data_IF_537440191992
#
_entry.id   IF_537440191992
#
_cell.length_a   1.000
_cell.length_b   1.000
_cell.length_c   1.000
_cell.angle_alpha   90.00
_cell.angle_beta   90.00
_cell.angle_gamma   90.00
#
_symmetry.space_group_name_H-M   'P 1'
#
loop_
_entity.id
_entity.type
_entity.pdbx_description
1 polymer ?
#
# COMPACT_ATOMS: atom_id res chain seq x y z
N UNK A 1 25.64 17.59 -46.21
CA UNK A 1 25.41 18.92 -45.30
C UNK A 1 26.12 18.03 -43.79
N UNK A 2 26.72 17.92 -43.22
CA UNK A 2 27.85 17.21 -42.32
C UNK A 2 26.96 18.10 -41.06
N UNK A 3 27.14 17.48 -39.69
CA UNK A 3 26.66 17.82 -38.49
C UNK A 3 27.56 17.26 -38.10
N UNK A 4 28.15 18.55 -37.53
CA UNK A 4 29.50 17.89 -36.50
C UNK A 4 29.36 17.93 -34.96
N UNK A 5 29.28 17.03 -34.26
CA UNK A 5 29.12 17.12 -32.88
C UNK A 5 30.31 17.13 -31.86
N UNK A 6 29.63 18.72 -31.25
CA UNK A 6 31.15 18.88 -30.64
C UNK A 6 30.88 19.15 -28.95
N UNK A 7 31.59 17.68 -28.24
CA UNK A 7 31.60 17.45 -27.31
C UNK A 7 32.20 18.08 -26.12
N UNK A 8 32.03 19.12 -25.26
CA UNK A 8 33.01 19.95 -24.78
C UNK A 8 32.99 19.13 -23.27
N UNK A 9 34.23 18.99 -23.12
CA UNK A 9 34.23 18.25 -21.93
C UNK A 9 34.87 19.00 -21.07
N UNK A 10 34.33 19.15 -20.02
CA UNK A 10 34.82 20.28 -18.27
C UNK A 10 35.71 19.05 -17.59
N UNK A 11 37.03 19.60 -17.30
CA UNK A 11 37.88 19.43 -16.92
C UNK A 11 37.96 20.41 -15.59
N UNK A 12 37.37 19.87 -14.03
CA UNK A 12 37.91 20.36 -13.25
C UNK A 12 38.89 20.98 -12.25
N UNK A 13 40.03 21.37 -12.53
CA UNK A 13 41.93 21.29 -12.29
C UNK A 13 41.27 22.07 -10.44
N UNK A 14 41.15 21.70 -9.32
CA UNK A 14 41.64 22.03 -8.25
C UNK A 14 42.99 22.33 -7.81
N UNK A 15 43.23 23.99 -7.40
CA UNK A 15 44.69 24.31 -7.41
C UNK A 15 44.49 24.74 -5.64
N UNK A 16 45.31 23.75 -5.18
CA UNK A 16 45.84 24.16 -3.69
C UNK A 16 46.48 25.15 -3.58
N UNK A 17 46.35 26.00 -2.57
CA UNK A 17 47.41 27.03 -2.25
C UNK A 17 47.40 26.78 -0.85
N UNK A 18 48.92 26.31 -0.66
CA UNK A 18 49.53 26.18 0.77
C UNK A 18 50.04 27.91 1.02
N UNK A 19 49.73 28.40 2.09
CA UNK A 19 50.53 29.56 2.54
C UNK A 19 51.00 28.62 3.93
N UNK A 20 52.49 29.14 4.05
CA UNK A 20 53.46 29.10 4.78
C UNK A 20 53.20 29.93 6.12
N UNK A 21 53.83 29.05 7.52
CA UNK A 21 53.30 30.37 8.99
C UNK A 21 54.15 29.33 9.78
N UNK A 22 55.71 29.55 9.65
CA UNK A 22 56.36 29.63 11.05
C UNK A 22 56.41 28.48 12.23
N UNK A 23 57.54 27.82 12.06
CA UNK A 23 57.89 26.92 13.86
C UNK A 23 58.23 27.76 14.94
N UNK A 24 58.11 26.75 15.41
CA UNK A 24 58.88 26.81 17.07
C UNK A 24 59.05 25.60 17.78
N UNK A 25 60.08 25.51 18.31
CA UNK A 25 60.65 23.95 18.55
C UNK A 25 60.13 24.18 20.29
N UNK A 26 59.56 23.02 21.07
CA UNK A 26 60.58 22.57 21.73
C UNK A 26 59.72 20.97 21.89
N UNK A 27 60.86 20.06 21.84
CA UNK A 27 60.82 18.79 22.58
C UNK A 27 60.18 17.90 23.50
N UNK A 28 59.43 17.11 23.19
CA UNK A 28 59.51 15.74 24.23
C UNK A 28 59.00 14.52 23.84
N UNK A 29 59.71 13.05 23.37
CA UNK A 29 59.73 11.89 23.47
C UNK A 29 58.68 11.58 24.77
N UNK A 30 57.50 10.88 24.67
CA UNK A 30 56.74 9.82 25.40
C UNK A 30 56.16 8.95 24.78
N UNK A 31 56.62 7.48 24.23
CA UNK A 31 56.07 6.84 23.86
C UNK A 31 54.58 6.55 25.00
N UNK A 32 53.34 6.39 24.64
CA UNK A 32 52.57 5.63 25.31
C UNK A 32 51.14 5.40 24.74
N UNK A 33 51.18 3.80 24.48
CA UNK A 33 49.62 3.33 24.06
C UNK A 33 48.98 3.59 24.31
N UNK A 34 48.31 4.44 23.61
CA UNK A 34 46.64 4.84 24.14
C UNK A 34 46.18 4.73 22.77
N UNK A 35 45.42 3.82 22.37
CA UNK A 35 44.30 3.11 21.44
C UNK A 35 43.37 4.28 21.67
N UNK A 36 43.13 5.45 20.60
CA UNK A 36 41.87 5.96 21.24
C UNK A 36 40.67 5.15 21.33
N UNK A 37 40.39 5.05 22.53
CA UNK A 37 39.12 4.93 22.78
C UNK A 37 38.00 5.91 21.88
N UNK A 38 37.57 5.40 20.70
CA UNK A 38 36.08 5.92 20.09
C UNK A 38 35.18 6.39 21.16
N UNK A 39 35.76 6.82 21.91
CA UNK A 39 34.46 7.88 22.69
C UNK A 39 33.54 8.92 21.69
N UNK A 40 32.43 7.55 21.07
CA UNK A 40 31.46 8.46 19.77
C UNK A 40 30.91 9.60 20.85
N UNK A 41 30.85 10.41 20.39
CA UNK A 41 30.47 11.88 20.31
C UNK A 41 28.92 11.82 20.73
N UNK A 42 28.48 12.10 22.18
CA UNK A 42 27.39 12.13 22.49
C UNK A 42 25.55 12.38 21.85
N UNK A 43 26.07 12.97 20.48
CA UNK A 43 25.01 13.25 19.83
C UNK A 43 24.89 12.71 17.81
N UNK A 44 25.23 10.95 18.42
CA UNK A 44 25.37 10.40 17.28
C UNK A 44 23.71 9.81 17.25
N UNK A 45 23.03 10.09 16.32
CA UNK A 45 21.64 9.97 15.89
C UNK A 45 21.71 8.51 15.54
N UNK A 46 21.05 7.38 16.15
CA UNK A 46 21.62 6.28 15.40
C UNK A 46 20.79 5.51 13.56
N UNK A 47 21.33 5.96 12.57
CA UNK A 47 20.64 5.52 11.50
C UNK A 47 20.52 3.82 11.46
N UNK A 48 19.23 3.74 11.33
CA UNK A 48 18.50 1.90 10.96
C UNK A 48 17.81 2.12 9.73
N UNK A 49 17.41 0.48 9.65
CA UNK A 49 17.10 0.39 8.17
C UNK A 49 15.98 -0.59 8.50
N UNK A 50 14.96 -0.51 7.60
CA UNK A 50 14.14 -1.28 7.61
C UNK A 50 13.25 -2.28 6.53
N UNK A 51 13.33 -3.47 5.83
CA UNK A 51 12.96 -3.59 4.35
C UNK A 51 11.79 -4.60 4.67
N UNK A 52 10.51 -4.44 4.26
CA UNK A 52 8.77 -4.33 4.08
C UNK A 52 8.77 -4.59 2.35
N UNK A 53 8.10 -5.88 2.37
CA UNK A 53 7.31 -6.60 1.33
C UNK A 53 5.72 -6.67 1.96
N UNK A 54 5.29 -5.94 0.72
CA UNK A 54 3.60 -6.24 0.58
C UNK A 54 3.44 -6.68 -0.75
N UNK A 55 2.70 -8.11 -0.07
CA UNK A 55 2.48 -9.22 -0.91
C UNK A 55 1.25 -8.74 -1.43
N UNK A 56 0.39 -7.71 -2.18
CA UNK A 56 -0.80 -8.03 -2.64
C UNK A 56 -1.59 -7.99 -3.39
N UNK A 57 -2.50 -8.55 -3.82
CA UNK A 57 -3.19 -9.32 -4.94
C UNK A 57 -2.99 -8.87 -6.20
N UNK A 58 -2.75 -7.45 -6.57
CA UNK A 58 -2.44 -7.74 -8.00
C UNK A 58 -0.57 -6.91 -8.45
N UNK A 59 -0.23 -7.28 -7.19
CA UNK A 59 1.35 -6.68 -7.25
C UNK A 59 2.45 -6.67 -6.07
N UNK A 60 3.07 -6.99 -5.97
CA UNK A 60 4.18 -7.16 -4.59
C UNK A 60 5.44 -6.05 -5.06
N UNK A 61 5.27 -5.48 -3.74
CA UNK A 61 6.13 -4.19 -3.29
C UNK A 61 7.45 -4.77 -2.39
N UNK A 62 8.66 -3.53 -2.25
CA UNK A 62 9.00 -3.71 -1.57
C UNK A 62 9.47 -1.91 -1.36
N UNK A 63 9.62 -2.08 0.38
CA UNK A 63 9.76 -0.19 0.68
C UNK A 63 11.43 -0.57 1.63
N UNK A 64 12.06 -0.30 1.15
CA UNK A 64 13.37 0.07 2.22
C UNK A 64 13.17 1.59 2.49
N UNK A 65 12.82 1.46 3.71
CA UNK A 65 12.77 2.55 4.90
C UNK A 65 14.62 3.23 5.58
N UNK A 66 14.65 3.76 5.41
CA UNK A 66 16.04 4.66 5.94
C UNK A 66 15.27 5.35 7.61
N UNK A 67 16.11 5.03 8.53
CA UNK A 67 15.08 5.92 9.83
C UNK A 67 16.37 6.72 10.73
N UNK A 68 16.43 7.65 11.61
CA UNK A 68 16.93 8.39 12.42
C UNK A 68 16.28 7.98 13.78
N UNK A 69 17.13 7.49 14.71
CA UNK A 69 16.68 7.27 15.69
C UNK A 69 17.55 8.88 16.43
N UNK A 70 16.50 9.80 16.82
CA UNK A 70 17.32 10.86 17.97
C UNK A 70 17.19 10.54 19.57
N UNK A 71 16.53 10.05 19.76
CA UNK A 71 16.50 9.79 21.41
C UNK A 71 16.03 8.01 21.79
N UNK A 72 16.73 7.55 22.50
CA UNK A 72 16.30 6.05 22.59
C UNK A 72 14.95 5.12 22.73
N UNK A 73 14.54 6.05 23.53
CA UNK A 73 12.59 5.36 23.45
C UNK A 73 11.77 6.64 22.98
N UNK A 74 12.32 7.05 22.25
CA UNK A 74 11.47 7.97 21.17
C UNK A 74 11.19 7.14 19.82
N UNK A 75 10.20 7.88 19.63
CA UNK A 75 9.63 7.69 17.72
C UNK A 75 11.10 7.59 16.43
N UNK A 76 11.14 6.75 16.07
CA UNK A 76 12.45 6.97 15.30
C UNK A 76 11.68 7.78 13.57
N UNK A 77 12.79 8.66 13.27
CA UNK A 77 12.16 9.54 11.75
C UNK A 77 12.66 9.10 10.90
N UNK A 78 11.63 9.25 10.49
CA UNK A 78 11.50 8.79 8.87
C UNK A 78 12.61 9.58 7.83
N UNK A 79 13.63 9.15 7.51
CA UNK A 79 14.60 9.91 6.74
C UNK A 79 14.26 10.02 5.17
N UNK A 80 14.22 8.40 4.73
CA UNK A 80 14.14 8.07 3.21
C UNK A 80 13.03 7.00 2.99
N UNK A 81 12.50 6.96 2.06
CA UNK A 81 11.89 5.58 1.36
C UNK A 81 12.69 5.49 -0.03
N UNK A 82 13.22 4.26 -0.05
CA UNK A 82 12.92 3.83 -1.34
C UNK A 82 12.23 2.58 -1.64
N UNK A 83 11.40 2.58 -3.38
CA UNK A 83 10.19 2.15 -3.13
C UNK A 83 10.51 1.38 -4.43
N UNK A 84 10.13 0.27 -4.84
CA UNK A 84 9.86 -0.72 -6.21
C UNK A 84 8.55 -1.51 -5.79
N UNK A 85 7.72 -1.77 -7.14
CA UNK A 85 6.99 -2.64 -7.49
C UNK A 85 7.43 -3.59 -8.50
N UNK A 86 6.10 -4.57 -8.85
CA UNK A 86 6.16 -5.93 -9.47
C UNK A 86 4.73 -6.24 -9.58
N UNK A 87 4.59 -6.55 -11.36
CA UNK A 87 3.41 -6.98 -11.39
C UNK A 87 3.51 -8.50 -11.83
N UNK A 88 2.37 -8.94 -11.87
CA UNK A 88 1.07 -9.08 -11.65
C UNK A 88 1.69 -9.97 -9.48
N UNK A 89 0.54 -9.88 -8.64
CA UNK A 89 1.27 -10.27 -7.26
C UNK A 89 1.43 -11.51 -6.78
N UNK A 90 1.84 -12.33 -6.29
CA UNK A 90 2.42 -13.76 -6.19
C UNK A 90 1.19 -14.68 -5.85
N UNK A 91 0.06 -13.87 -6.00
CA UNK A 91 -0.98 -15.30 -5.63
C UNK A 91 -1.30 -15.85 -6.89
N UNK A 92 -0.76 -14.37 -8.11
CA UNK A 92 -0.72 -15.02 -9.67
C UNK A 92 -0.08 -16.46 -10.06
N UNK A 93 0.92 -16.85 -8.99
CA UNK A 93 1.95 -17.90 -9.03
C UNK A 93 1.96 -19.32 -7.91
N UNK A 94 0.44 -19.28 -7.53
CA UNK A 94 -0.13 -20.45 -6.44
C UNK A 94 0.17 -21.60 -7.24
N UNK A 95 0.42 -21.72 -8.74
CA UNK A 95 0.46 -23.21 -8.99
C UNK A 95 1.81 -23.28 -9.41
N UNK A 96 2.79 -22.09 -9.69
CA UNK A 96 4.18 -21.85 -10.19
C UNK A 96 5.26 -21.54 -8.96
N UNK A 97 5.39 -21.99 -7.54
CA UNK A 97 5.75 -20.90 -6.83
C UNK A 97 6.90 -20.23 -6.77
N UNK A 98 7.95 -21.27 -7.81
CA UNK A 98 9.35 -20.60 -7.98
C UNK A 98 9.16 -19.27 -8.78
N UNK A 99 8.45 -18.87 -9.43
CA UNK A 99 8.26 -17.53 -10.13
C UNK A 99 7.93 -16.68 -9.06
N UNK A 100 7.26 -17.01 -7.76
CA UNK A 100 7.21 -16.29 -6.78
C UNK A 100 8.19 -15.64 -6.16
N UNK A 101 9.19 -17.14 -5.98
CA UNK A 101 10.51 -16.98 -5.00
C UNK A 101 11.71 -15.74 -6.18
N UNK A 102 11.27 -16.16 -7.50
CA UNK A 102 12.34 -15.19 -8.65
C UNK A 102 11.78 -13.95 -8.35
N UNK A 103 10.46 -13.18 -8.16
CA UNK A 103 10.10 -12.38 -7.95
C UNK A 103 10.72 -11.76 -6.93
N UNK A 104 10.54 -12.45 -5.43
CA UNK A 104 11.11 -11.90 -4.42
C UNK A 104 13.07 -11.19 -4.31
N UNK A 105 13.42 -12.12 -5.10
CA UNK A 105 14.66 -12.55 -5.63
C UNK A 105 15.52 -11.36 -6.05
N UNK A 106 14.22 -10.43 -7.21
CA UNK A 106 14.68 -9.42 -7.93
C UNK A 106 14.16 -8.34 -7.16
N UNK A 107 12.96 -8.25 -6.01
CA UNK A 107 12.85 -7.09 -5.48
C UNK A 107 13.84 -6.97 -4.15
N UNK A 108 14.76 -8.12 -4.03
CA UNK A 108 15.57 -8.10 -3.11
C UNK A 108 17.18 -7.06 -3.20
N UNK A 109 17.54 -7.78 -4.87
CA UNK A 109 18.21 -6.92 -4.76
C UNK A 109 18.25 -5.12 -5.09
N UNK A 110 17.19 -4.70 -5.13
CA UNK A 110 17.11 -3.42 -5.00
C UNK A 110 17.53 -2.92 -2.96
N UNK A 111 17.11 -3.79 -2.20
CA UNK A 111 17.25 -3.63 -1.18
C UNK A 111 18.93 -3.68 -0.46
N UNK A 112 19.27 -5.22 -1.59
CA UNK A 112 20.71 -4.83 -1.58
C UNK A 112 22.21 -3.49 -2.03
N UNK A 113 21.00 -2.92 -3.32
CA UNK A 113 22.06 -1.67 -4.01
C UNK A 113 21.44 -0.70 -2.60
N UNK A 114 20.40 -0.52 -1.69
CA UNK A 114 19.91 0.60 -0.93
C UNK A 114 20.99 0.52 0.11
N UNK A 115 20.41 -0.36 1.20
CA UNK A 115 21.22 -0.58 2.45
C UNK A 115 22.59 -0.95 2.01
N UNK A 116 23.62 -0.28 3.12
CA UNK A 116 25.05 -0.33 3.21
C UNK A 116 24.99 -1.81 3.70
N UNK A 117 26.53 -2.89 3.05
CA UNK A 117 26.45 -3.66 3.26
C UNK A 117 27.07 -4.00 4.99
N UNK A 118 27.30 -2.95 5.60
CA UNK A 118 27.64 -3.30 7.27
C UNK A 118 26.66 -3.22 7.72
N UNK A 119 25.40 -3.07 7.51
CA UNK A 119 24.14 -2.71 7.76
C UNK A 119 23.34 -4.09 7.76
N UNK A 120 23.72 -4.85 6.83
CA UNK A 120 22.61 -6.09 6.08
C UNK A 120 22.47 -6.68 7.45
N UNK A 121 23.17 -7.46 8.06
CA UNK A 121 22.91 -8.33 9.30
C UNK A 121 21.99 -7.96 10.52
N UNK A 122 21.53 -6.27 10.54
CA UNK A 122 21.20 -5.72 11.61
C UNK A 122 19.73 -5.06 10.82
N UNK A 123 19.42 -5.35 9.56
CA UNK A 123 18.74 -4.87 8.91
C UNK A 123 17.04 -5.95 9.10
N UNK A 124 16.42 -6.05 9.71
CA UNK A 124 15.21 -6.90 9.69
C UNK A 124 14.52 -6.53 7.61
N UNK A 125 14.26 -7.67 7.30
CA UNK A 125 13.13 -8.01 6.26
C UNK A 125 12.18 -8.56 6.62
N UNK A 126 11.07 -8.15 6.13
CA UNK A 126 9.73 -8.74 6.75
C UNK A 126 8.81 -8.92 5.41
N UNK A 127 8.21 -9.77 5.17
CA UNK A 127 7.29 -10.20 4.32
C UNK A 127 5.83 -10.39 4.53
N UNK A 128 4.96 -9.84 3.99
CA UNK A 128 3.26 -9.51 4.34
C UNK A 128 2.43 -10.12 3.13
N UNK A 129 1.94 -10.81 2.86
CA UNK A 129 1.19 -11.51 2.21
C UNK A 129 -0.63 -10.28 2.74
N UNK A 130 -1.27 -9.99 2.06
CA UNK A 130 -2.55 -9.60 1.82
C UNK A 130 -3.61 -10.41 1.36
N UNK A 131 -4.74 -9.89 1.11
CA UNK A 131 -6.03 -10.44 0.21
C UNK A 131 -5.67 -11.42 -0.99
N UNK A 132 -4.90 -11.09 -1.52
CA UNK A 132 -4.23 -12.03 -2.55
C UNK A 132 -4.11 -13.35 -2.20
N UNK A 133 -3.05 -13.74 -1.07
CA UNK A 133 -2.98 -14.98 0.01
C UNK A 133 -4.48 -15.38 0.43
N UNK A 134 -4.89 -14.68 1.47
CA UNK A 134 -6.02 -15.11 1.84
C UNK A 134 -7.39 -15.79 1.31
N UNK A 135 -7.02 -15.53 0.11
CA UNK A 135 -8.06 -15.83 -1.02
C UNK A 135 -7.37 -17.30 -1.75
N UNK A 136 -6.32 -17.39 -1.65
CA UNK A 136 -5.82 -18.97 -1.93
C UNK A 136 -6.20 -20.20 -0.92
N UNK A 137 -6.06 -21.54 -1.47
CA UNK A 137 -6.16 -22.13 -0.76
C UNK A 137 -5.27 -22.55 0.33
N UNK A 138 -4.98 -22.93 1.63
CA UNK A 138 -4.26 -22.78 2.25
C UNK A 138 -3.37 -23.51 2.10
N UNK A 139 -2.77 -24.72 1.39
CA UNK A 139 -1.95 -25.11 1.33
C UNK A 139 -0.82 -24.36 0.14
N UNK A 140 -1.27 -23.70 -0.97
CA UNK A 140 -1.09 -23.21 -1.62
C UNK A 140 -0.43 -22.21 -1.49
N UNK A 141 -1.07 -21.35 -0.57
CA UNK A 141 -0.54 -19.94 0.04
C UNK A 141 0.95 -20.44 0.99
N UNK A 142 0.60 -21.40 1.85
CA UNK A 142 1.69 -21.97 2.56
C UNK A 142 2.98 -22.48 1.10
N UNK A 143 3.43 -22.90 0.21
CA UNK A 143 3.94 -23.33 -0.65
C UNK A 143 4.36 -21.92 -0.76
N UNK A 144 3.88 -21.18 -1.32
CA UNK A 144 4.13 -19.65 -1.81
C UNK A 144 5.17 -19.09 -0.56
N UNK A 145 4.36 -19.15 0.59
CA UNK A 145 5.29 -18.88 1.85
C UNK A 145 6.78 -19.59 2.20
N UNK A 146 6.92 -20.27 2.10
CA UNK A 146 7.72 -21.56 2.03
C UNK A 146 8.93 -21.04 0.89
N UNK A 147 8.22 -20.91 -0.50
CA UNK A 147 9.77 -20.29 -1.24
C UNK A 147 10.14 -18.84 -1.04
N UNK A 148 9.45 -17.88 -0.05
CA UNK A 148 9.80 -16.52 0.15
C UNK A 148 10.54 -16.65 1.23
N UNK A 149 10.13 -17.37 2.40
CA UNK A 149 11.05 -17.76 3.60
C UNK A 149 12.25 -18.29 2.93
N UNK A 150 12.69 -19.10 1.95
CA UNK A 150 13.67 -19.69 1.40
C UNK A 150 14.81 -18.87 0.92
N UNK A 151 13.96 -17.99 -0.09
CA UNK A 151 14.75 -16.86 -0.46
C UNK A 151 15.35 -15.67 0.57
N UNK A 152 14.54 -15.78 1.73
CA UNK A 152 15.05 -14.50 3.02
C UNK A 152 16.27 -14.89 3.43
N UNK A 153 16.30 -16.56 4.12
CA UNK A 153 17.05 -16.96 4.30
C UNK A 153 18.51 -17.52 3.87
N UNK A 154 18.40 -16.95 2.66
CA UNK A 154 19.25 -17.20 1.86
C UNK A 154 20.18 -15.67 1.51
N UNK A 155 19.20 -14.48 1.76
CA UNK A 155 19.79 -13.17 1.83
C UNK A 155 20.61 -13.04 3.36
N UNK A 156 21.29 -12.03 2.89
CA UNK A 156 22.13 -11.42 3.94
C UNK A 156 21.18 -10.45 5.18
N UNK A 157 20.02 -10.43 4.95
CA UNK A 157 19.63 -9.52 5.70
C UNK A 157 19.32 -10.40 7.16
N UNK A 158 18.74 -9.62 8.28
CA UNK A 158 18.22 -10.00 9.33
C UNK A 158 16.77 -10.52 9.12
N UNK A 159 16.34 -12.27 9.02
CA UNK A 159 15.13 -12.35 9.34
C UNK A 159 14.96 -12.80 10.33
N UNK A 160 13.71 -12.09 10.98
CA UNK A 160 13.06 -12.55 12.53
C UNK A 160 11.93 -13.93 12.05
N UNK A 161 11.92 -14.40 13.37
CA UNK A 161 10.99 -15.68 12.98
C UNK A 161 9.71 -15.20 12.22
N UNK A 162 9.01 -14.12 12.81
CA UNK A 162 7.96 -13.64 12.10
C UNK A 162 8.14 -13.52 10.89
N UNK A 163 8.78 -13.19 9.85
CA UNK A 163 9.58 -12.67 9.04
C UNK A 163 8.08 -12.67 8.08
N UNK A 164 8.33 -13.75 7.55
CA UNK A 164 7.03 -14.07 6.16
C UNK A 164 5.90 -14.48 6.70
N UNK A 165 4.95 -14.04 6.37
CA UNK A 165 3.59 -14.15 6.59
C UNK A 165 2.32 -13.77 6.27
N UNK A 166 0.80 -14.09 6.29
CA UNK A 166 -0.13 -13.33 5.92
C UNK A 166 -0.77 -12.56 7.36
N UNK A 167 -0.81 -11.48 6.61
CA UNK A 167 -1.12 -10.03 7.78
C UNK A 167 -2.80 -10.23 7.42
N UNK A 168 -3.01 -10.75 8.56
CA UNK A 168 -5.09 -10.16 8.81
C UNK A 168 -5.81 -9.16 8.72
N UNK A 169 -6.43 -8.76 8.09
CA UNK A 169 -7.31 -7.36 7.39
C UNK A 169 -7.33 -6.21 8.50
N UNK A 170 -7.41 -6.94 9.85
CA UNK A 170 -7.46 -5.72 10.67
C UNK A 170 -5.99 -5.36 11.16
N UNK A 171 -5.02 -5.98 11.09
CA UNK A 171 -3.38 -5.19 11.09
C UNK A 171 -2.98 -4.56 10.25
N UNK A 172 -3.26 -4.70 8.97
CA UNK A 172 -3.41 -4.36 7.49
C UNK A 172 -4.30 -3.07 7.79
N UNK A 173 -5.12 -2.37 8.38
CA UNK A 173 -5.85 -1.39 8.38
C UNK A 173 -5.39 -0.61 9.64
N UNK A 174 -4.86 -1.49 10.75
CA UNK A 174 -4.00 -0.57 12.32
C UNK A 174 -2.77 0.03 11.38
N UNK A 175 -2.07 -0.42 11.18
CA UNK A 175 -0.76 -0.48 10.24
C UNK A 175 -0.75 0.77 9.44
N UNK A 176 -1.79 0.65 8.38
CA UNK A 176 -2.06 2.33 7.77
C UNK A 176 -2.15 3.28 8.27
N UNK A 177 -3.01 3.14 9.36
CA UNK A 177 -3.71 4.07 10.66
C UNK A 177 -2.28 4.32 11.33
N UNK A 178 -1.40 3.57 11.84
CA UNK A 178 -0.17 4.17 12.11
C UNK A 178 0.65 5.00 10.95
N UNK A 179 1.12 4.38 9.90
CA UNK A 179 1.42 4.92 9.11
C UNK A 179 1.07 6.39 8.88
N UNK A 180 -0.13 6.31 8.68
CA UNK A 180 -0.52 8.01 8.49
C UNK A 180 -0.57 8.68 9.48
N UNK A 181 -0.88 8.56 11.38
CA UNK A 181 -0.52 9.47 12.78
C UNK A 181 0.76 9.70 12.32
N UNK A 182 2.12 8.48 11.70
CA UNK A 182 3.29 8.87 11.56
C UNK A 182 3.55 10.43 11.14
N UNK A 183 3.09 10.19 9.45
CA UNK A 183 3.30 10.76 8.82
C UNK A 183 2.48 12.19 8.63
N UNK A 184 1.19 12.27 9.20
CA UNK A 184 0.79 13.58 8.91
C UNK A 184 0.56 14.70 10.51
N UNK A 185 0.70 13.74 11.52
CA UNK A 185 0.94 14.27 13.05
C UNK A 185 2.06 14.99 13.39
N UNK A 186 2.79 15.11 12.68
CA UNK A 186 3.80 16.39 13.32
C UNK A 186 3.77 17.64 12.57
N UNK A 187 2.21 17.76 12.13
CA UNK A 187 1.34 18.74 12.43
C UNK A 187 -0.24 18.51 13.52
N UNK A 188 0.15 19.56 14.76
CA UNK A 188 -0.16 19.62 15.87
C UNK A 188 -1.76 19.81 15.98
N UNK A 189 -2.48 18.78 14.98
CA UNK A 189 -4.06 18.74 14.25
C UNK A 189 -4.67 17.35 15.46
N UNK A 190 -5.38 17.76 16.27
CA UNK A 190 -5.92 17.38 17.37
C UNK A 190 -7.60 16.41 16.30
N UNK A 191 -6.94 16.26 15.04
CA UNK A 191 -8.07 15.49 14.30
C UNK A 191 -7.78 14.05 13.86
N UNK A 192 -7.74 13.09 14.55
CA UNK A 192 -7.72 11.89 14.14
C UNK A 192 -8.41 11.82 13.00
N UNK A 193 -7.98 11.31 11.52
CA UNK A 193 -8.72 10.80 10.05
C UNK A 193 -8.91 9.98 10.30
N UNK A 194 -9.96 9.46 9.27
CA UNK A 194 -10.54 8.24 9.35
C UNK A 194 -9.70 7.57 8.02
N UNK A 195 -9.42 6.52 7.13
CA UNK A 195 -8.53 6.38 6.34
C UNK A 195 -9.85 4.89 5.82
N UNK A 196 -8.92 5.23 4.07
CA UNK A 196 -9.76 3.89 3.13
C UNK A 196 -8.87 3.16 2.63
N UNK A 197 -8.78 2.07 2.51
CA UNK A 197 -7.63 0.90 1.89
C UNK A 197 -8.77 0.35 0.54
N UNK A 198 -8.29 0.42 -0.45
CA UNK A 198 -9.09 -0.45 -1.48
C UNK A 198 -8.03 -1.16 -2.39
N UNK A 199 -8.07 -2.35 -2.01
CA UNK A 199 -6.96 -3.28 -2.66
C UNK A 199 -7.81 -4.06 -3.82
N UNK A 200 -6.97 -5.12 -4.42
CA UNK A 200 -7.70 -5.92 -5.16
C UNK A 200 -8.65 -6.81 -4.92
N UNK A 201 -8.04 -7.48 -3.22
CA UNK A 201 -8.85 -8.52 -3.03
C UNK A 201 -9.51 -8.28 -2.16
N UNK A 202 -9.43 -7.15 -1.15
CA UNK A 202 -10.18 -6.46 -0.19
C UNK A 202 -10.70 -5.22 0.04
N UNK A 203 -10.95 -4.48 0.47
CA UNK A 203 -11.08 -2.91 1.25
C UNK A 203 -11.60 -3.38 2.57
N UNK A 204 -10.72 -2.31 2.90
CA UNK A 204 -10.46 -1.67 4.74
C UNK A 204 -10.77 -0.21 4.93
N UNK A 205 -11.50 0.03 6.29
CA UNK A 205 -11.76 0.68 6.46
C UNK A 205 -11.22 1.20 8.14
N UNK A 206 -10.74 2.17 8.75
CA UNK A 206 -10.51 2.41 9.76
C UNK A 206 -10.55 3.56 10.49
N UNK A 207 -10.95 4.39 11.32
CA UNK A 207 -11.60 5.60 11.67
C UNK A 207 -11.57 5.39 13.51
N UNK A 208 -11.60 6.86 14.26
CA UNK A 208 -11.95 6.68 16.03
C UNK A 208 -13.32 7.11 15.63
N UNK A 209 -14.02 6.11 16.71
CA UNK A 209 -15.49 6.89 16.57
C UNK A 209 -16.02 7.24 17.48
N UNK A 210 -16.42 8.57 16.95
CA UNK A 210 -16.92 9.57 18.05
C UNK A 210 -18.54 8.88 18.38
N UNK A 211 -19.17 8.56 17.92
CA UNK A 211 -20.75 8.58 17.90
C UNK A 211 -20.50 7.12 19.25
N UNK A 212 -21.48 7.16 20.21
CA UNK A 212 -21.66 5.83 21.29
C UNK A 212 -22.24 4.77 20.59
N UNK A 213 -23.75 5.79 19.85
CA UNK A 213 -24.05 4.33 18.67
C UNK A 213 -23.38 3.50 17.80
N UNK A 214 -22.27 4.18 17.41
CA UNK A 214 -21.12 3.39 16.41
C UNK A 214 -20.63 2.00 16.94
N UNK A 215 -20.18 2.67 18.32
CA UNK A 215 -19.31 1.95 19.25
C UNK A 215 -20.28 0.80 19.51
N UNK A 216 -21.50 1.20 20.03
CA UNK A 216 -22.14 -0.09 20.96
C UNK A 216 -23.23 -0.52 19.72
N UNK A 217 -23.21 -0.19 18.62
CA UNK A 217 -23.98 -1.05 17.33
C UNK A 217 -22.68 -2.12 16.61
N UNK A 218 -21.24 -1.43 16.62
CA UNK A 218 -20.19 -2.58 16.40
C UNK A 218 -19.97 -4.14 16.05
N UNK A 219 -20.01 -4.69 15.43
CA UNK A 219 -19.82 -5.81 15.53
C UNK A 219 -18.13 -6.14 17.24
N UNK A 220 -18.58 -6.65 17.63
CA UNK A 220 -17.17 -6.82 18.37
C UNK A 220 -15.73 -6.77 18.35
N UNK A 221 -15.42 -7.55 16.96
CA UNK A 221 -14.64 -7.99 16.14
C UNK A 221 -14.25 -6.42 15.51
N UNK A 222 -15.04 -5.39 15.21
CA UNK A 222 -14.54 -4.29 14.92
C UNK A 222 -13.91 -3.46 15.43
N UNK A 223 -14.45 -3.49 16.57
CA UNK A 223 -13.59 -2.35 17.81
C UNK A 223 -12.11 -3.46 18.07
N UNK A 224 -11.41 -2.38 18.21
CA UNK A 224 -9.86 -2.84 18.33
C UNK A 224 -9.49 -1.85 19.21
N UNK A 225 -8.79 -2.61 20.58
CA UNK A 225 -8.32 -1.54 21.18
C UNK A 225 -6.36 -1.39 20.05
N UNK A 226 -5.93 -0.15 20.07
CA UNK A 226 -4.58 -0.30 19.75
C UNK A 226 -3.98 0.80 20.25
N UNK A 227 -2.53 0.34 20.72
CA UNK A 227 -1.54 1.03 21.32
C UNK A 227 -0.65 1.66 20.01
N UNK A 228 -0.54 3.28 20.08
CA UNK A 228 0.13 4.05 19.15
C UNK A 228 0.56 5.44 19.61
N UNK A 229 1.89 5.33 19.52
CA UNK A 229 2.79 6.51 20.07
C UNK A 229 2.11 6.84 21.57
N UNK A 230 2.75 5.84 22.67
CA UNK A 230 2.31 6.23 24.44
C UNK A 230 0.62 5.93 24.64
N UNK A 231 0.14 6.41 23.21
CA UNK A 231 -1.77 6.42 23.66
C UNK A 231 -2.17 4.75 23.34
N UNK A 232 -3.38 4.48 24.46
CA UNK A 232 -4.37 3.44 23.50
C UNK A 232 -5.62 4.15 23.43
N UNK A 233 -5.98 3.84 21.79
CA UNK A 233 -7.14 4.26 20.99
C UNK A 233 -7.98 3.05 20.79
N UNK A 234 -9.04 3.07 20.69
CA UNK A 234 -10.32 2.07 20.31
C UNK A 234 -10.78 2.37 19.34
N UNK A 235 -10.30 1.70 18.11
CA UNK A 235 -10.35 2.11 16.78
C UNK A 235 -12.05 1.23 16.02
N UNK A 236 -12.60 1.92 15.40
CA UNK A 236 -13.16 1.05 14.48
C UNK A 236 -12.34 0.84 13.51
N UNK A 237 -11.71 -0.91 13.06
CA UNK A 237 -11.60 -1.26 11.65
C UNK A 237 -11.98 -2.46 11.16
N UNK A 238 -12.23 -2.48 9.71
CA UNK A 238 -12.64 -3.95 9.46
C UNK A 238 -12.21 -3.86 8.16
N UNK A 239 -11.70 -5.28 7.65
CA UNK A 239 -11.19 -5.32 6.62
C UNK A 239 -12.09 -6.60 5.50
N UNK A 240 -13.22 -5.97 4.71
CA UNK A 240 -14.10 -7.04 3.92
C UNK A 240 -13.10 -7.65 3.34
N UNK A 241 -12.90 -8.82 2.82
CA UNK A 241 -12.03 -9.51 2.09
C UNK A 241 -13.01 -10.27 1.20
N UNK A 242 -12.84 -10.18 -0.21
CA UNK A 242 -13.46 -10.24 -1.33
C UNK A 242 -14.30 -9.45 -1.89
N UNK A 243 -14.05 -7.74 -1.32
CA UNK A 243 -14.52 -6.73 -1.85
C UNK A 243 -13.11 -5.87 -2.25
N UNK A 244 -12.23 -5.77 -2.51
CA UNK A 244 -11.59 -5.36 -3.58
C UNK A 244 -12.07 -5.49 -4.63
N UNK A 245 -11.69 -4.33 -5.17
CA UNK A 245 -11.69 -3.42 -6.60
C UNK A 245 -12.02 -4.73 -7.80
N UNK A 246 -11.18 -5.90 -7.68
CA UNK A 246 -10.52 -7.04 -8.68
C UNK A 246 -11.60 -8.56 -7.89
N UNK A 247 -11.75 -8.32 -7.03
CA UNK A 247 -12.51 -9.45 -6.26
C UNK A 247 -13.93 -9.58 -6.47
N UNK A 248 -14.18 -7.64 -6.35
CA UNK A 248 -15.67 -7.03 -6.63
C UNK A 248 -16.39 -7.69 -8.18
N UNK A 249 -15.15 -7.31 -9.20
CA UNK A 249 -15.55 -7.86 -10.51
C UNK A 249 -16.05 -9.31 -10.95
N UNK A 250 -15.37 -10.09 -10.15
CA UNK A 250 -15.82 -11.28 -9.88
C UNK A 250 -17.04 -11.61 -9.44
N UNK A 251 -16.86 -10.88 -8.33
CA UNK A 251 -18.52 -11.23 -7.71
C UNK A 251 -19.90 -10.70 -8.04
N UNK A 252 -19.17 -9.60 -9.13
CA UNK A 252 -20.71 -9.06 -9.90
C UNK A 252 -20.62 -10.48 -11.27
N UNK A 253 -19.63 -11.11 -11.57
CA UNK A 253 -19.94 -11.89 -12.36
C UNK A 253 -20.17 -12.95 -12.38
N UNK A 254 -20.23 -13.13 -10.60
CA UNK A 254 -20.72 -14.59 -10.37
C UNK A 254 -19.93 -15.88 -10.29
N UNK A 255 -18.84 -14.92 -10.31
CA UNK A 255 -17.71 -16.09 -10.43
C UNK A 255 -16.46 -15.96 -9.04
N UNK A 256 -16.88 -15.51 -8.15
CA UNK A 256 -16.15 -14.95 -6.59
C UNK A 256 -16.09 -16.79 -6.00
N UNK A 257 -14.64 -17.34 -5.50
CA UNK A 257 -14.91 -18.78 -5.25
C UNK A 257 -14.85 -19.87 -6.43
N UNK A 258 -15.37 -19.57 -7.48
CA UNK A 258 -15.45 -20.81 -8.20
C UNK A 258 -13.58 -21.09 -8.74
N UNK A 259 -13.23 -22.20 -8.60
CA UNK A 259 -12.30 -22.61 -9.04
C UNK A 259 -11.67 -22.70 -10.51
N UNK A 260 -12.35 -21.73 -11.52
CA UNK A 260 -12.18 -21.34 -12.94
C UNK A 260 -12.24 -22.90 -13.73
N UNK A 261 -13.09 -23.83 -13.22
CA UNK A 261 -14.07 -24.77 -13.68
C UNK A 261 -15.12 -24.73 -14.27
N UNK A 262 -15.53 -23.32 -14.26
CA UNK A 262 -16.51 -23.39 -15.31
C UNK A 262 -16.23 -22.39 -16.81
N UNK A 263 -16.05 -22.29 -17.84
CA UNK A 263 -15.68 -22.03 -18.95
C UNK A 263 -17.20 -21.16 -19.33
N UNK A 264 -17.59 -20.73 -18.35
CA UNK A 264 -19.45 -20.06 -18.09
C UNK A 264 -18.53 -18.57 -18.86
N UNK A 265 -19.12 -17.96 -19.94
CA UNK A 265 -18.83 -16.81 -20.52
C UNK A 265 -19.45 -15.66 -19.23
N UNK A 266 -18.78 -15.19 -18.69
CA UNK A 266 -19.69 -14.21 -17.79
C UNK A 266 -20.30 -12.93 -18.29
N UNK A 267 -21.50 -12.33 -18.71
CA UNK A 267 -22.07 -11.36 -18.75
C UNK A 267 -22.28 -10.23 -17.39
N UNK A 268 -22.17 -9.19 -18.28
CA UNK A 268 -22.41 -7.76 -17.29
C UNK A 268 -23.06 -6.80 -17.82
N UNK A 269 -23.91 -6.08 -17.35
CA UNK A 269 -24.34 -4.96 -17.55
C UNK A 269 -23.35 -3.78 -17.40
N UNK A 270 -22.14 -3.72 -16.60
CA UNK A 270 -21.19 -3.16 -16.42
C UNK A 270 -20.21 -3.16 -17.54
N UNK A 271 -20.06 -3.59 -18.58
CA UNK A 271 -19.44 -4.01 -19.31
C UNK A 271 -20.40 -3.35 -20.74
N UNK A 272 -19.67 -2.95 -21.63
CA UNK A 272 -19.84 -2.40 -22.82
C UNK A 272 -20.90 -3.50 -23.95
N UNK A 273 -21.92 -2.78 -24.57
CA UNK A 273 -22.59 -4.48 -25.52
C UNK A 273 -21.78 -5.65 -26.09
N UNK A 274 -20.95 -4.90 -26.61
CA UNK A 274 -19.99 -5.81 -27.70
C UNK A 274 -18.38 -5.80 -27.03
N UNK A 275 -18.48 -5.72 -25.79
CA UNK A 275 -17.24 -5.73 -25.33
C UNK A 275 -16.96 -7.49 -24.65
N UNK A 276 -16.02 -8.03 -25.29
CA UNK A 276 -16.22 -9.24 -25.36
C UNK A 276 -13.89 -9.48 -24.71
N UNK A 277 -13.56 -9.66 -23.63
CA UNK A 277 -12.10 -10.05 -23.21
C UNK A 277 -11.82 -10.57 -22.42
N UNK A 278 -10.84 -11.07 -21.73
CA UNK A 278 -10.16 -11.28 -20.38
C UNK A 278 -9.99 -10.89 -19.20
N UNK A 279 -10.00 -11.47 -18.23
CA UNK A 279 -9.64 -10.63 -16.87
C UNK A 279 -9.28 -11.54 -16.22
N UNK A 280 -7.97 -11.64 -15.72
CA UNK A 280 -7.52 -12.62 -14.51
C UNK A 280 -7.59 -12.00 -13.14
N UNK A 281 -7.44 -12.47 -12.15
CA UNK A 281 -7.08 -12.65 -10.28
C UNK A 281 -7.34 -13.85 -10.32
N UNK A 282 -6.13 -13.78 -8.80
CA UNK A 282 -6.02 -14.89 -8.18
C UNK A 282 -5.49 -16.40 -8.82
N UNK A 283 -4.69 -16.39 -9.72
CA UNK A 283 -3.80 -17.08 -10.54
C UNK A 283 -4.99 -17.74 -11.85
N UNK A 284 -6.38 -17.33 -12.03
CA UNK A 284 -6.90 -17.76 -13.05
C UNK A 284 -7.62 -16.48 -14.09
N UNK A 285 -8.09 -16.85 -14.99
CA UNK A 285 -8.53 -16.48 -16.35
C UNK A 285 -9.98 -16.54 -16.47
N UNK A 286 -10.57 -15.30 -16.87
CA UNK A 286 -11.80 -15.04 -17.26
C UNK A 286 -12.25 -14.89 -18.37
N UNK A 287 -12.89 -15.37 -19.41
CA UNK A 287 -13.74 -15.02 -20.50
C UNK A 287 -14.84 -14.00 -20.04
N UNK A 288 -14.94 -12.54 -20.24
CA UNK A 288 -16.04 -11.34 -19.94
C UNK A 288 -16.64 -10.84 -20.85
N UNK A 289 -17.22 -10.61 -21.14
CA UNK A 289 -18.53 -9.88 -22.05
C UNK A 289 -19.28 -8.75 -21.48
N UNK A 290 -19.86 -7.65 -22.17
CA UNK A 290 -21.20 -7.24 -21.98
C UNK A 290 -22.50 -7.69 -21.92
N UNK A 291 -23.37 -7.59 -21.64
CA UNK A 291 -24.79 -8.31 -22.16
C UNK A 291 -25.44 -7.59 -23.43
N UNK A 292 -25.99 -9.03 -23.91
CA UNK A 292 -26.08 -8.64 -25.00
C UNK A 292 -27.70 -8.51 -25.06
N UNK A 293 -28.79 -9.16 -24.70
CA UNK A 293 -29.70 -7.91 -24.32
C UNK A 293 -29.96 -7.94 -23.36
N UNK A 294 -30.78 -6.46 -23.05
CA UNK A 294 -30.70 -5.99 -21.78
C UNK A 294 -30.21 -4.55 -21.73
N UNK A 295 -30.52 -3.67 -20.62
CA UNK A 295 -29.87 -2.30 -20.16
C UNK A 295 -28.43 -2.32 -20.00
N UNK A 296 -27.75 -1.45 -20.07
CA UNK A 296 -26.16 -1.31 -19.99
C UNK A 296 -26.18 -0.05 -19.66
N UNK A 297 -25.03 0.59 -18.52
CA UNK A 297 -24.59 1.66 -18.33
C UNK A 297 -25.29 1.93 -16.91
N UNK A 298 -25.09 3.01 -16.31
CA UNK A 298 -24.77 2.92 -14.82
C UNK A 298 -25.91 2.51 -13.90
N UNK A 299 -26.80 3.06 -14.20
CA UNK A 299 -28.37 2.60 -13.31
C UNK A 299 -28.08 0.99 -13.17
N UNK A 300 -28.05 0.10 -14.54
CA UNK A 300 -28.02 -1.24 -14.68
C UNK A 300 -27.02 -2.19 -14.08
N UNK A 301 -25.72 -1.33 -14.20
CA UNK A 301 -24.62 -2.04 -13.22
C UNK A 301 -24.09 -1.33 -11.86
N UNK A 302 -25.07 -0.45 -11.43
CA UNK A 302 -24.87 -0.33 -9.76
C UNK A 302 -25.90 -1.29 -9.38
N UNK A 303 -26.66 -1.68 -10.18
CA UNK A 303 -27.86 -2.80 -9.59
C UNK A 303 -27.12 -4.21 -9.62
N UNK A 304 -26.58 -4.41 -10.18
CA UNK A 304 -25.11 -5.59 -10.35
C UNK A 304 -24.15 -5.43 -8.54
N UNK A 305 -23.84 -4.10 -8.54
CA UNK A 305 -22.55 -4.48 -8.00
C UNK A 305 -23.43 -4.01 -6.94
N UNK A 306 -24.50 -3.39 -6.27
CA UNK A 306 -25.32 -3.59 -4.94
C UNK A 306 -25.37 -4.99 -4.24
N UNK A 307 -25.70 -5.61 -5.54
CA UNK A 307 -26.03 -7.42 -4.87
C UNK A 307 -24.43 -8.17 -4.07
N UNK A 308 -23.55 -7.20 -4.70
CA UNK A 308 -22.07 -7.72 -4.18
C UNK A 308 -21.69 -7.14 -2.74
N UNK A 309 -22.43 -5.88 -2.57
CA UNK A 309 -22.14 -5.19 -1.03
C UNK A 309 -23.70 -6.05 -0.40
N UNK A 310 -24.86 -6.45 -0.85
CA UNK A 310 -25.35 -6.52 0.42
C UNK A 310 -25.61 -7.31 1.03
N UNK A 311 -26.07 -7.28 2.30
CA UNK A 311 -25.42 -8.32 3.45
C UNK A 311 -23.74 -8.66 4.01
N UNK A 312 -23.32 -7.98 3.36
CA UNK A 312 -21.31 -8.20 4.15
C UNK A 312 -21.22 -7.25 4.51
N UNK A 313 -21.46 -5.61 4.15
CA UNK A 313 -20.74 -4.56 4.28
C UNK A 313 -21.49 -4.33 5.23
N UNK A 314 -21.38 -3.73 6.65
CA UNK A 314 -21.85 -3.49 8.12
C UNK A 314 -22.02 -1.79 7.98
N UNK A 315 -22.69 -0.92 7.63
CA UNK A 315 -22.77 0.50 7.61
C UNK A 315 -22.01 0.81 9.36
N UNK A 316 -21.60 1.80 9.42
CA UNK A 316 -21.43 2.48 10.83
C UNK A 316 -22.14 3.81 10.82
N UNK A 317 -22.74 4.07 11.59
CA UNK A 317 -23.90 5.19 11.66
C UNK A 317 -22.94 6.36 11.76
N UNK A 318 -21.71 6.67 12.36
CA UNK A 318 -21.14 7.95 12.33
C UNK A 318 -21.08 8.06 11.05
N UNK A 319 -20.89 7.48 10.00
CA UNK A 319 -20.58 7.61 8.56
C UNK A 319 -21.35 8.53 7.38
N UNK A 320 -22.38 8.71 8.24
CA UNK A 320 -23.53 10.05 7.76
C UNK A 320 -23.16 11.74 7.86
N UNK A 321 -22.46 11.90 9.33
CA UNK A 321 -21.93 13.11 10.12
C UNK A 321 -20.15 13.44 9.32
N UNK A 322 -20.17 14.20 8.32
CA UNK A 322 -19.50 14.06 7.62
C UNK A 322 -17.88 14.41 8.35
N UNK A 323 -17.24 13.77 8.18
CA UNK A 323 -15.83 13.49 8.66
C UNK A 323 -14.93 13.45 7.01
N UNK A 324 -13.83 14.19 7.45
CA UNK A 324 -12.68 13.65 6.47
C UNK A 324 -12.08 12.38 6.79
N UNK A 325 -11.83 11.57 5.27
CA UNK A 325 -11.71 10.57 5.18
C UNK A 325 -10.23 10.47 4.15
N UNK A 326 -9.24 10.03 4.35
CA UNK A 326 -7.80 9.52 3.59
C UNK A 326 -8.18 8.24 3.27
N UNK A 327 -7.89 8.27 1.43
CA UNK A 327 -8.30 7.13 0.79
C UNK A 327 -6.86 6.59 -0.23
N UNK A 328 -6.76 5.84 -0.31
CA UNK A 328 -5.68 5.48 -0.94
C UNK A 328 -5.94 4.04 -2.07
N UNK A 329 -4.96 3.42 -2.39
CA UNK A 329 -4.61 2.63 -3.47
C UNK A 329 -5.46 2.50 -4.63
N UNK A 330 -6.62 1.49 -5.10
CA UNK A 330 -7.39 1.74 -6.22
C UNK A 330 -8.52 2.78 -5.96
N UNK A 331 -8.67 3.36 -4.61
CA UNK A 331 -9.39 4.83 -4.86
C UNK A 331 -8.76 5.68 -5.53
N UNK A 332 -7.71 5.67 -5.19
CA UNK A 332 -6.48 6.75 -5.99
C UNK A 332 -6.09 6.32 -7.45
N UNK A 333 -6.08 5.28 -7.93
CA UNK A 333 -5.62 4.78 -9.16
C UNK A 333 -6.82 5.27 -9.92
N UNK A 334 -8.09 4.57 -9.78
CA UNK A 334 -9.38 4.64 -10.44
C UNK A 334 -10.01 6.65 -10.36
N UNK A 335 -9.71 7.22 -9.28
CA UNK A 335 -9.75 8.99 -9.62
C UNK A 335 -8.67 9.29 -10.38
N UNK A 336 -7.78 9.10 -10.67
CA UNK A 336 -6.32 9.50 -11.22
C UNK A 336 -6.80 9.44 -13.01
N UNK A 337 -7.54 7.97 -13.16
CA UNK A 337 -7.53 7.35 -14.06
C UNK A 337 -9.14 8.13 -15.35
N UNK A 338 -10.29 8.56 -14.51
CA UNK A 338 -11.14 9.12 -14.73
C UNK A 338 -10.90 10.84 -14.56
N UNK A 339 -9.60 10.86 -14.46
CA UNK A 339 -9.21 12.59 -14.28
C UNK A 339 -9.96 13.56 -13.63
N UNK A 340 -10.49 12.57 -12.17
CA UNK A 340 -10.98 13.41 -11.18
C UNK A 340 -9.79 14.19 -10.54
N UNK A 341 -8.87 14.13 -10.18
CA UNK A 341 -6.94 14.14 -9.90
C UNK A 341 -6.03 14.50 -9.79
N UNK A 342 -4.76 14.92 -9.92
CA UNK A 342 -3.67 14.77 -10.48
C UNK A 342 -3.38 13.33 -10.08
N UNK A 343 -2.69 13.07 -11.09
CA UNK A 343 -1.99 11.35 -10.81
C UNK A 343 -0.86 11.11 -10.17
N UNK A 344 0.01 12.92 -9.82
CA UNK A 344 1.17 13.17 -9.71
C UNK A 344 0.86 13.89 -7.77
N UNK A 345 0.01 15.01 -7.64
CA UNK A 345 -0.47 15.35 -6.37
C UNK A 345 -1.71 14.71 -6.05
N UNK A 346 -2.13 14.15 -6.36
CA UNK A 346 -3.62 13.94 -5.63
C UNK A 346 -4.53 14.97 -5.45
N UNK A 347 -5.58 14.82 -5.14
CA UNK A 347 -6.51 15.74 -4.81
C UNK A 347 -7.48 15.70 -4.00
N UNK A 348 -8.55 16.49 -3.63
CA UNK A 348 -9.84 16.31 -2.63
C UNK A 348 -11.06 16.02 -3.77
N UNK A 349 -11.92 14.80 -3.44
CA UNK A 349 -13.05 14.55 -4.86
C UNK A 349 -14.19 14.38 -3.34
N UNK A 350 -15.21 14.92 -4.00
CA UNK A 350 -16.59 14.34 -3.07
C UNK A 350 -17.28 12.82 -4.13
N UNK A 351 -18.10 12.30 -3.08
CA UNK A 351 -18.64 11.20 -3.62
C UNK A 351 -19.63 11.51 -4.68
N UNK A 352 -19.95 12.31 -4.37
CA UNK A 352 -21.15 12.86 -5.78
C UNK A 352 -19.91 13.22 -7.19
N UNK A 353 -18.69 13.29 -7.01
CA UNK A 353 -18.12 13.70 -8.19
C UNK A 353 -17.54 12.51 -8.93
N UNK A 354 -17.43 11.64 -8.01
CA UNK A 354 -17.12 10.30 -8.38
C UNK A 354 -18.31 9.48 -9.33
N UNK A 355 -19.25 9.79 -8.55
CA UNK A 355 -20.85 9.41 -9.43
C UNK A 355 -21.46 10.49 -10.36
N UNK A 356 -21.28 11.34 -10.52
CA UNK A 356 -20.79 11.89 -11.75
C UNK A 356 -20.14 11.32 -12.44
N UNK A 357 -19.22 11.07 -12.64
CA UNK A 357 -17.59 10.53 -13.84
C UNK A 357 -18.27 8.66 -13.61
N UNK A 358 -18.74 8.52 -12.68
CA UNK A 358 -19.09 6.91 -13.35
C UNK A 358 -20.18 7.10 -14.24
N UNK A 359 -21.28 7.98 -14.50
CA UNK A 359 -22.36 7.79 -14.60
C UNK A 359 -21.90 8.53 -16.18
N UNK A 360 -20.84 9.50 -16.44
CA UNK A 360 -20.49 9.74 -17.64
C UNK A 360 -20.06 8.63 -18.17
N UNK A 361 -18.85 7.63 -17.88
CA UNK A 361 -18.10 6.94 -18.25
C UNK A 361 -19.20 5.86 -18.42
N UNK A 362 -19.74 5.44 -17.88
CA UNK A 362 -20.78 4.27 -18.33
C UNK A 362 -21.86 4.63 -19.31
N UNK A 363 -22.41 6.05 -19.68
CA UNK A 363 -23.75 5.97 -20.48
C UNK A 363 -23.29 6.64 -21.59
N UNK A 364 -21.61 7.71 -21.67
CA UNK A 364 -21.31 8.04 -22.79
C UNK A 364 -19.80 7.93 -22.68
N UNK A 365 -19.08 6.43 -23.28
CA UNK A 365 -17.71 6.14 -22.82
C UNK A 365 -17.10 7.31 -23.93
N UNK A 366 -16.35 8.12 -23.78
CA UNK A 366 -15.28 8.42 -24.74
C UNK A 366 -14.35 7.23 -25.38
N UNK A 367 -13.22 7.81 -26.70
CA UNK A 367 -12.27 6.85 -26.82
C UNK A 367 -11.47 6.16 -26.10
N UNK A 368 -11.01 7.39 -25.57
CA UNK A 368 -9.58 7.26 -24.01
C UNK A 368 -10.62 5.97 -22.96
N UNK A 369 -11.91 6.36 -22.58
CA UNK A 369 -12.71 5.63 -21.43
C UNK A 369 -13.17 3.64 -22.24
N UNK A 370 -12.75 3.96 -23.56
CA UNK A 370 -13.39 2.81 -24.38
C UNK A 370 -11.75 1.79 -24.24
N UNK A 371 -10.62 2.19 -24.12
CA UNK A 371 -9.28 1.66 -23.83
C UNK A 371 -9.28 0.79 -22.10
N UNK A 372 -9.84 1.36 -21.06
CA UNK A 372 -10.49 0.68 -20.05
C UNK A 372 -11.56 0.44 -19.71
N UNK A 373 -12.14 -0.68 -20.21
CA UNK A 373 -13.73 -1.22 -20.40
C UNK A 373 -14.01 -1.93 -19.15
N UNK A 374 -13.35 -1.69 -18.32
CA UNK A 374 -14.06 -2.12 -16.85
C UNK A 374 -14.00 -0.36 -16.02
N UNK A 375 -13.43 0.31 -16.37
CA UNK A 375 -13.42 1.82 -15.74
C UNK A 375 -14.98 1.86 -15.34
N UNK A 376 -16.41 2.04 -16.28
CA UNK A 376 -17.49 1.83 -15.76
C UNK A 376 -17.73 1.07 -14.75
N UNK A 377 -17.62 -0.05 -14.34
CA UNK A 377 -17.84 -0.90 -13.38
C UNK A 377 -17.25 -0.36 -12.11
N UNK A 378 -15.79 0.23 -12.47
CA UNK A 378 -14.98 0.21 -10.65
C UNK A 378 -15.37 1.32 -10.41
N UNK A 379 -15.78 2.32 -11.16
CA UNK A 379 -16.41 3.63 -10.75
C UNK A 379 -17.35 3.50 -10.31
N UNK A 380 -18.30 2.97 -10.83
CA UNK A 380 -19.48 1.94 -10.04
C UNK A 380 -19.63 1.70 -8.83
N UNK A 381 -18.82 0.74 -8.75
CA UNK A 381 -18.65 -0.22 -7.38
C UNK A 381 -17.93 0.60 -6.54
N UNK A 382 -16.66 1.75 -6.76
CA UNK A 382 -16.71 2.64 -5.70
C UNK A 382 -17.71 3.89 -5.39
N UNK A 383 -18.46 4.04 -5.78
CA UNK A 383 -19.42 4.84 -5.49
C UNK A 383 -20.85 3.71 -4.47
N UNK A 384 -20.76 2.20 -4.96
CA UNK A 384 -22.07 1.75 -4.53
C UNK A 384 -20.81 1.44 -2.95
N UNK A 385 -20.04 1.07 -2.83
CA UNK A 385 -19.15 0.66 -2.16
C UNK A 385 -19.17 1.95 -0.87
N UNK A 386 -18.60 3.01 -1.24
CA UNK A 386 -18.86 4.72 -0.56
C UNK A 386 -20.12 5.02 0.20
N UNK A 387 -21.13 4.83 -0.27
CA UNK A 387 -22.48 5.04 -0.47
C UNK A 387 -23.89 4.20 0.47
N UNK A 388 -23.18 3.07 -0.37
CA UNK A 388 -24.37 2.32 -0.05
C UNK A 388 -24.01 1.41 0.87
N UNK A 389 -22.76 0.70 0.70
CA UNK A 389 -21.55 -0.10 1.80
C UNK A 389 -21.35 0.94 3.05
N UNK A 390 -20.63 1.91 3.16
CA UNK A 390 -20.23 2.54 4.68
C UNK A 390 -21.29 3.63 4.43
N UNK A 391 -21.92 3.82 3.72
CA UNK A 391 -22.79 4.82 3.89
C UNK A 391 -22.43 6.32 4.21
N UNK A 392 -21.03 6.97 3.23
CA UNK A 392 -21.16 8.05 3.74
C UNK A 392 -22.18 9.01 2.76
N UNK A 393 -22.43 10.26 2.97
CA UNK A 393 -22.93 11.36 1.89
C UNK A 393 -22.45 11.44 0.79
N UNK A 394 -23.60 11.77 -0.14
CA UNK A 394 -22.73 12.21 -1.16
C UNK A 394 -21.73 13.55 -1.02
N UNK A 395 -21.86 14.84 0.03
CA UNK A 395 -21.05 15.92 0.35
C UNK A 395 -19.89 15.32 0.88
N UNK A 396 -19.00 14.23 1.26
CA UNK A 396 -18.00 13.40 2.01
C UNK A 396 -16.97 13.88 0.60
N UNK A 397 -16.50 14.16 1.66
CA UNK A 397 -14.75 14.71 0.71
C UNK A 397 -14.02 13.83 1.31
N UNK A 398 -13.47 13.00 0.24
CA UNK A 398 -12.43 12.36 0.28
C UNK A 398 -10.79 12.97 -0.50
N UNK A 399 -9.86 12.77 0.84
CA UNK A 399 -8.77 12.96 0.43
C UNK A 399 -7.80 12.10 -0.03
N UNK A 400 -7.37 12.06 -1.40
CA UNK A 400 -6.78 11.02 -2.39
C UNK A 400 -5.29 11.26 -2.14
N UNK A 401 -4.90 10.52 -1.80
CA UNK A 401 -3.27 10.46 -1.96
C UNK A 401 -2.44 9.59 -2.03
N UNK A 402 -1.27 9.69 -3.11
CA UNK A 402 -0.37 8.87 -3.07
C UNK A 402 0.80 8.39 -2.36
N UNK A 403 1.41 9.70 -2.16
CA UNK A 403 2.40 9.75 -1.59
C UNK A 403 2.66 10.98 -0.69
N UNK A 404 3.23 10.92 0.61
CA UNK A 404 2.81 12.30 2.00
C UNK A 404 4.14 12.30 2.06
N UNK A 405 4.61 13.40 1.86
CA UNK A 405 6.53 13.98 2.49
C UNK A 405 7.62 12.54 1.32
N UNK A 406 6.65 12.39 0.11
CA UNK A 406 7.31 11.36 -0.39
C UNK A 406 7.79 10.04 0.02
N UNK A 407 6.68 9.86 1.41
CA UNK A 407 6.19 8.35 1.70
C UNK A 407 4.97 7.73 1.32
N UNK A 408 5.48 6.59 0.63
CA UNK A 408 3.97 5.87 -0.28
C UNK A 408 2.97 5.41 0.83
N UNK A 409 2.07 5.68 0.85
CA UNK A 409 0.35 5.95 1.36
C UNK A 409 -0.02 4.40 1.43
N UNK A 410 0.61 3.39 2.14
CA UNK A 410 0.07 1.85 2.34
C UNK A 410 0.20 1.65 4.24
N UNK A 411 0.34 0.11 4.48
CA UNK A 411 0.52 0.06 5.91
C UNK A 411 1.79 -0.33 5.97
N UNK A 412 2.76 -0.11 5.03
CA UNK A 412 4.36 -0.67 5.17
C UNK A 412 5.06 0.40 6.01
N UNK A 413 4.79 1.30 6.28
CA UNK A 413 5.39 2.15 7.11
C UNK A 413 5.26 1.98 8.45
N UNK A 414 3.85 2.04 8.65
CA UNK A 414 3.45 1.61 10.11
C UNK A 414 3.89 0.04 10.62
N UNK A 415 3.75 -0.86 10.04
CA UNK A 415 4.36 -1.99 10.05
C UNK A 415 5.85 -1.67 10.33
N UNK A 416 6.77 -1.68 9.37
CA UNK A 416 8.25 -0.77 9.78
C UNK A 416 8.55 -0.25 11.61
N UNK A 417 7.95 0.85 11.43
CA UNK A 417 7.50 1.48 12.96
C UNK A 417 7.35 0.54 13.94
N UNK A 418 6.58 -0.15 14.23
CA UNK A 418 5.98 -1.41 15.09
C UNK A 418 7.21 -2.68 15.53
N UNK A 419 7.99 -2.85 14.12
CA UNK A 419 8.61 -3.86 14.31
C UNK A 419 10.09 -3.42 14.69
N UNK A 420 10.02 -2.04 14.28
CA UNK A 420 11.53 -1.56 14.79
C UNK A 420 11.00 -1.43 16.47
N UNK A 421 9.59 -1.03 17.13
CA UNK A 421 9.84 -1.03 18.35
C UNK A 421 10.18 -2.30 19.05
N UNK A 422 9.48 -3.56 18.50
CA UNK A 422 9.21 -4.94 19.17
C UNK A 422 10.61 -5.42 19.05
N UNK A 423 11.21 -5.35 17.98
CA UNK A 423 12.34 -5.92 18.09
C UNK A 423 14.24 -5.16 18.71
N UNK A 424 13.20 -3.69 18.99
CA UNK A 424 14.95 -3.30 19.88
C UNK A 424 15.95 -2.78 18.82
N UNK A 425 15.86 -2.45 17.67
CA UNK A 425 16.98 -2.38 16.27
C UNK A 425 17.81 -1.36 17.02
N UNK A 426 17.16 -0.60 17.72
CA UNK A 426 18.53 0.68 18.18
C UNK A 426 19.79 0.38 18.92
#
# INVERSE_FOLDING_TARGET
NRVSLCVCVCVCVCMCVCSNGKLRNSSQVLFGNALPSLSRPANASRIFYSIIFDAGSTGTRIHVYTFIQKEPDGLPVLDNEMFHSMKPGLSAFADIPEIAGHTVRQLLRVAKKTVPPVEWKRTPVLFRATAGLRLLPPAKAHTLLEEVQDVFDESPFYVPADSVSIMNGTNEGLSAKRTFEHVFTPQNTQKTVGILDLGGGSTQITFLPKSRKTVESAPADYMVRFDMFSSTYELYTHSYLGNGIKAARLSALGALGSEGTKHTHQHTSCLPKKYTGEFSFGGFSYHVSGVTDGVTGFKACSQELLKVLKGIIKQPHELKDSSTFYAFSYYFDHAAEAGLIDESRGGAVKIRDFKKRAKEVCNRPSERTRLNPFLCMDLTYIVCLLKDGFGFKESTVLQLTKKVRNVETSWALGAAIYHSQKFRIH
#
